data_IF_945147288814
#
_entry.id   IF_945147288814
#
_cell.length_a   1.000
_cell.length_b   1.000
_cell.length_c   1.000
_cell.angle_alpha   90.00
_cell.angle_beta   90.00
_cell.angle_gamma   90.00
#
_symmetry.space_group_name_H-M   'P 1'
#
loop_
_entity.id
_entity.type
_entity.pdbx_description
1 polymer ?
#
# COMPACT_ATOMS: atom_id res chain seq x y z
N UNK A 1 -27.05 81.35 -37.38
CA UNK A 1 -27.75 79.97 -36.61
C UNK A 1 -26.87 79.02 -36.98
N UNK A 2 -26.01 78.87 -35.92
CA UNK A 2 -24.76 77.66 -36.62
C UNK A 2 -25.47 76.48 -35.05
N UNK A 3 -25.95 75.42 -35.94
CA UNK A 3 -26.09 74.27 -35.26
C UNK A 3 -24.56 73.65 -35.10
N UNK A 4 -23.99 73.36 -33.94
CA UNK A 4 -23.29 72.56 -32.97
C UNK A 4 -23.15 71.08 -33.21
N UNK A 5 -22.95 70.25 -33.45
CA UNK A 5 -22.86 69.10 -33.77
C UNK A 5 -22.24 68.58 -32.78
N UNK A 6 -22.00 68.10 -31.48
CA UNK A 6 -21.31 67.26 -30.59
C UNK A 6 -20.85 65.87 -30.93
N UNK A 7 -19.63 65.61 -31.36
CA UNK A 7 -19.61 64.04 -31.45
C UNK A 7 -18.99 63.36 -30.34
N UNK A 8 -20.09 62.62 -29.45
CA UNK A 8 -19.45 61.41 -28.65
C UNK A 8 -18.32 60.22 -29.17
N UNK A 9 -17.20 60.37 -28.98
CA UNK A 9 -16.46 58.70 -29.52
C UNK A 9 -16.50 58.27 -28.21
N UNK A 10 -17.45 56.86 -28.70
CA UNK A 10 -17.76 56.02 -27.39
C UNK A 10 -16.10 54.66 -27.58
N UNK A 11 -14.92 54.96 -26.59
CA UNK A 11 -14.24 54.36 -26.96
C UNK A 11 -14.23 53.22 -25.93
N UNK A 12 -14.67 51.66 -26.72
CA UNK A 12 -14.39 50.21 -26.19
C UNK A 12 -13.43 49.98 -26.00
N UNK A 13 -12.82 49.95 -24.43
CA UNK A 13 -12.56 49.42 -23.97
C UNK A 13 -12.31 47.63 -23.81
N UNK A 14 -11.09 47.28 -25.21
CA UNK A 14 -11.27 45.61 -24.88
C UNK A 14 -10.20 44.82 -23.88
N UNK A 15 -11.01 44.92 -22.44
CA UNK A 15 -10.25 43.92 -21.56
C UNK A 15 -9.80 42.33 -21.95
N UNK A 16 -8.50 42.38 -22.39
CA UNK A 16 -7.83 41.30 -22.49
C UNK A 16 -7.77 40.24 -20.99
N UNK A 17 -8.91 39.22 -20.75
CA UNK A 17 -8.55 38.59 -19.63
C UNK A 17 -7.43 37.70 -19.82
N UNK A 18 -6.24 37.57 -18.76
CA UNK A 18 -5.12 36.54 -18.99
C UNK A 18 -6.10 35.24 -18.98
N UNK A 19 -6.40 34.48 -20.30
CA UNK A 19 -6.73 33.24 -19.85
C UNK A 19 -5.44 32.10 -19.01
N UNK A 20 -5.72 31.85 -17.81
CA UNK A 20 -4.23 31.19 -16.71
C UNK A 20 -4.90 29.95 -17.08
N UNK A 21 -4.08 29.48 -17.93
CA UNK A 21 -4.09 28.12 -18.34
C UNK A 21 -3.52 27.37 -17.54
N UNK A 22 -4.48 26.26 -17.42
CA UNK A 22 -4.73 24.90 -16.01
C UNK A 22 -3.53 24.32 -16.34
N UNK A 23 -2.84 23.91 -16.19
CA UNK A 23 -1.69 22.96 -15.98
C UNK A 23 -2.42 21.67 -16.03
N UNK A 24 -2.42 20.92 -17.22
CA UNK A 24 -3.16 19.75 -17.33
C UNK A 24 -2.42 18.55 -16.75
N UNK A 25 -2.90 18.28 -15.38
CA UNK A 25 -1.83 17.37 -14.40
C UNK A 25 -1.97 16.36 -15.23
N UNK A 26 -0.44 15.55 -15.92
CA UNK A 26 -0.04 14.73 -16.67
C UNK A 26 -0.75 13.32 -15.65
N UNK A 27 -1.81 12.49 -16.74
CA UNK A 27 -2.24 11.38 -15.72
C UNK A 27 -1.41 10.78 -15.41
N UNK A 28 -0.96 10.50 -13.79
CA UNK A 28 -0.06 9.90 -13.06
C UNK A 28 -0.60 8.28 -13.80
N UNK A 29 0.65 7.79 -13.73
CA UNK A 29 -0.07 5.86 -13.70
C UNK A 29 -0.71 5.07 -12.43
N UNK A 30 -1.28 4.64 -12.47
CA UNK A 30 -2.37 3.79 -11.75
C UNK A 30 -1.73 3.24 -10.25
N UNK A 31 -1.52 3.76 -9.23
CA UNK A 31 -0.98 3.08 -8.42
C UNK A 31 -1.15 1.89 -8.13
N UNK A 32 -0.18 0.92 -7.48
CA UNK A 32 -0.08 -0.63 -7.38
C UNK A 32 -1.82 -1.07 -6.79
N UNK A 33 -1.90 -0.41 -5.70
CA UNK A 33 -3.29 -0.41 -4.52
C UNK A 33 -4.56 -0.16 -6.42
N UNK A 34 -4.71 0.51 -7.08
CA UNK A 34 -5.68 0.31 -8.27
C UNK A 34 -5.38 -0.97 -9.04
N UNK A 35 -4.38 -0.85 -9.52
CA UNK A 35 -3.74 -2.16 -10.29
C UNK A 35 -4.55 -3.33 -10.09
N UNK A 36 -4.46 -3.29 -7.99
CA UNK A 36 -4.90 -4.63 -7.60
C UNK A 36 -6.50 -4.59 -7.29
N UNK A 37 -7.24 -3.86 -7.99
CA UNK A 37 -8.40 -3.19 -8.15
C UNK A 37 -9.17 -3.00 -6.42
N UNK A 38 -8.07 -2.26 -5.60
CA UNK A 38 -8.64 -1.78 -4.46
C UNK A 38 -8.61 -2.04 -2.95
N UNK A 39 -9.20 -2.01 -2.39
CA UNK A 39 -9.21 -2.48 -0.38
C UNK A 39 -9.93 -4.08 -0.60
N UNK A 40 -11.06 -4.22 -1.59
CA UNK A 40 -11.61 -5.29 -1.53
C UNK A 40 -11.23 -6.38 -1.64
N UNK A 41 -9.92 -6.90 -3.27
CA UNK A 41 -9.46 -7.92 -3.26
C UNK A 41 -7.92 -7.55 -2.57
N UNK A 42 -7.33 -6.82 -1.68
CA UNK A 42 -6.52 -7.08 -1.38
C UNK A 42 -7.31 -6.98 0.24
N UNK A 43 -7.89 -7.47 0.69
CA UNK A 43 -8.84 -7.92 2.27
C UNK A 43 -8.75 -9.36 1.71
N UNK A 44 -9.49 -9.75 0.41
CA UNK A 44 -9.45 -11.40 0.43
C UNK A 44 -8.14 -11.99 0.40
N UNK A 45 -7.36 -11.95 -0.34
CA UNK A 45 -5.64 -11.81 -0.46
C UNK A 45 -4.91 -12.28 1.14
N UNK A 46 -5.12 -11.08 1.76
CA UNK A 46 -5.17 -10.77 3.29
C UNK A 46 -5.69 -12.10 4.10
N UNK A 47 -6.82 -11.96 3.87
CA UNK A 47 -7.44 -13.03 4.50
C UNK A 47 -7.17 -14.26 4.81
N UNK A 48 -6.87 -14.95 3.35
CA UNK A 48 -6.05 -16.32 3.44
C UNK A 48 -4.88 -16.33 3.68
N UNK A 49 -4.36 -15.53 3.05
CA UNK A 49 -2.78 -15.31 3.68
C UNK A 49 -2.49 -15.25 5.16
N UNK A 50 -3.12 -14.68 5.79
CA UNK A 50 -2.74 -14.76 7.52
C UNK A 50 -3.91 -16.47 7.94
N UNK A 51 -4.76 -16.93 7.14
CA UNK A 51 -5.16 -18.19 7.52
C UNK A 51 -3.98 -19.19 7.63
N UNK A 52 -3.20 -19.27 6.11
CA UNK A 52 -2.03 -19.99 6.02
C UNK A 52 -1.12 -20.28 7.00
N UNK A 53 -0.59 -18.78 7.33
CA UNK A 53 0.05 -18.57 8.29
C UNK A 53 -0.11 -19.06 9.81
N UNK A 54 -1.52 -19.06 10.03
CA UNK A 54 -1.92 -20.00 11.62
C UNK A 54 -2.08 -21.28 11.44
N UNK A 55 -1.66 -21.64 10.37
CA UNK A 55 -2.06 -23.11 10.33
C UNK A 55 -0.33 -23.73 9.86
N UNK A 56 0.37 -22.59 9.65
CA UNK A 56 1.66 -23.31 8.89
C UNK A 56 2.70 -23.78 10.20
N UNK A 57 2.86 -25.23 9.76
CA UNK A 57 3.86 -26.08 10.74
C UNK A 57 5.32 -25.38 11.15
N UNK A 58 5.99 -24.88 10.45
CA UNK A 58 7.07 -24.20 10.39
C UNK A 58 7.13 -23.12 11.17
N UNK A 59 6.24 -21.87 11.16
CA UNK A 59 5.44 -20.57 11.68
C UNK A 59 5.48 -21.40 13.60
N UNK A 60 4.52 -22.39 13.68
CA UNK A 60 3.71 -22.68 14.58
C UNK A 60 4.90 -23.23 15.60
N UNK A 61 6.19 -23.70 14.96
CA UNK A 61 6.99 -24.25 16.12
C UNK A 61 7.71 -23.36 16.38
N UNK A 62 7.76 -21.84 16.32
CA UNK A 62 8.28 -21.11 17.04
C UNK A 62 7.17 -20.78 18.38
N UNK A 63 7.34 -20.62 19.85
CA UNK A 63 6.69 -20.53 20.71
C UNK A 63 6.20 -19.39 20.77
N UNK A 64 7.19 -18.38 21.01
CA UNK A 64 6.83 -17.15 20.70
C UNK A 64 5.65 -16.45 19.56
N UNK A 65 5.66 -16.86 18.36
CA UNK A 65 4.55 -17.14 17.44
C UNK A 65 3.54 -17.23 17.95
N UNK A 66 3.53 -18.51 18.66
CA UNK A 66 2.10 -19.00 18.91
C UNK A 66 1.62 -18.69 20.24
N UNK A 67 2.52 -17.92 21.29
CA UNK A 67 2.11 -17.43 22.11
C UNK A 67 1.42 -16.05 22.23
N UNK A 68 1.78 -15.14 20.68
CA UNK A 68 1.38 -14.21 20.22
C UNK A 68 -0.14 -14.27 19.87
N UNK A 69 0.46 -15.35 18.83
CA UNK A 69 -1.54 -15.67 17.96
C UNK A 69 -2.79 -15.69 19.56
N UNK A 70 -2.15 -16.44 20.24
CA UNK A 70 -3.24 -16.29 21.87
C UNK A 70 -3.67 -15.42 21.90
N UNK A 71 -2.74 -14.25 21.82
CA UNK A 71 -2.83 -12.90 22.72
C UNK A 71 -3.60 -11.79 21.44
N UNK A 72 -3.73 -12.07 19.73
CA UNK A 72 -4.23 -11.37 19.00
C UNK A 72 -5.03 -12.15 18.26
N UNK A 73 -6.26 -11.20 18.63
CA UNK A 73 -7.40 -11.73 17.89
C UNK A 73 -7.22 -11.74 16.13
N UNK A 74 -7.46 -12.68 15.43
CA UNK A 74 -7.07 -12.91 14.29
C UNK A 74 -7.70 -12.34 13.45
N UNK A 75 -9.62 -11.36 13.33
CA UNK A 75 -9.54 -10.94 12.44
C UNK A 75 -8.97 -9.58 12.78
N UNK A 76 -8.61 -9.10 13.82
CA UNK A 76 -8.22 -7.67 14.17
C UNK A 76 -6.56 -7.51 13.38
N UNK A 77 -6.08 -8.84 13.50
CA UNK A 77 -4.50 -8.58 12.77
C UNK A 77 -4.92 -8.39 10.92
N UNK A 78 -6.21 -9.17 10.27
CA UNK A 78 -6.35 -9.37 9.32
C UNK A 78 -6.72 -7.93 8.48
N UNK A 79 -7.70 -7.19 9.51
CA UNK A 79 -8.15 -5.62 8.96
C UNK A 79 -6.34 -4.80 9.32
N UNK A 80 -5.85 -4.98 10.26
CA UNK A 80 -4.42 -4.45 10.32
C UNK A 80 -3.50 -4.37 9.46
N UNK A 81 -3.36 -5.50 8.80
CA UNK A 81 -2.61 -6.03 7.41
C UNK A 81 -3.30 -5.85 6.46
N UNK A 82 -4.69 -5.73 5.87
CA UNK A 82 -5.37 -5.22 4.93
C UNK A 82 -5.05 -3.88 4.28
N UNK A 83 -5.27 -3.20 5.75
CA UNK A 83 -5.04 -1.77 6.16
C UNK A 83 -3.43 -1.11 5.61
N UNK A 84 -2.13 -1.93 6.14
CA UNK A 84 -1.42 -1.39 6.08
C UNK A 84 -0.73 -2.14 4.11
N UNK A 85 -1.38 -2.81 3.93
CA UNK A 85 -1.26 -3.17 2.16
C UNK A 85 -1.77 -2.04 1.58
N UNK A 86 -2.81 -1.38 1.90
CA UNK A 86 -3.64 -0.59 1.37
C UNK A 86 -2.78 0.73 1.32
N UNK A 87 -2.09 1.32 2.28
CA UNK A 87 -1.45 2.54 2.57
C UNK A 87 -0.19 2.49 1.59
N UNK A 88 0.56 1.21 1.88
CA UNK A 88 2.09 0.90 1.18
C UNK A 88 1.88 0.73 -0.14
N UNK A 89 0.90 0.05 -1.16
CA UNK A 89 0.17 0.46 -2.14
C UNK A 89 -0.06 1.32 -3.34
N UNK A 90 -0.08 2.82 -2.16
CA UNK A 90 -0.93 3.51 -2.85
C UNK A 90 -2.21 3.85 -2.25
N UNK A 91 -2.95 3.39 -2.03
CA UNK A 91 -4.26 3.98 -1.30
C UNK A 91 -4.66 4.58 -0.29
N UNK A 92 -5.90 4.68 0.10
CA UNK A 92 -5.92 6.23 0.88
C UNK A 92 -6.11 5.89 2.49
N UNK A 93 -5.88 4.79 2.46
CA UNK A 93 -5.89 3.46 3.78
C UNK A 93 -4.95 4.66 4.85
N UNK A 94 -5.03 4.48 6.18
CA UNK A 94 -3.85 4.86 6.75
C UNK A 94 -3.82 3.58 8.51
N UNK A 95 -2.75 3.23 8.13
CA UNK A 95 -2.37 2.55 9.05
C UNK A 95 -1.68 3.20 10.57
N UNK A 96 -2.45 2.49 11.38
CA UNK A 96 -2.18 2.91 12.98
C UNK A 96 -1.68 2.16 14.21
N UNK A 97 -1.31 0.84 13.58
CA UNK A 97 -0.48 -0.03 14.13
C UNK A 97 0.87 -0.29 14.08
N UNK A 98 1.43 -1.38 15.06
CA UNK A 98 3.00 -1.22 15.40
C UNK A 98 4.01 -1.56 14.06
N UNK A 99 5.16 -0.35 13.91
CA UNK A 99 5.75 -0.63 12.78
C UNK A 99 6.67 -2.41 12.98
N UNK A 100 7.04 -2.59 11.67
CA UNK A 100 7.51 -3.93 11.52
C UNK A 100 8.65 -4.65 12.60
N UNK A 101 9.88 -3.48 12.80
CA UNK A 101 10.63 -3.74 14.25
C UNK A 101 9.94 -4.64 15.15
N UNK A 102 9.25 -3.14 15.83
CA UNK A 102 8.45 -3.24 16.68
C UNK A 102 7.16 -4.20 17.17
N UNK A 103 6.57 -4.88 15.90
CA UNK A 103 5.79 -6.09 15.67
C UNK A 103 6.11 -6.95 16.17
N UNK A 104 7.57 -7.13 15.36
CA UNK A 104 8.36 -8.23 15.47
C UNK A 104 9.21 -9.06 16.57
N UNK A 105 9.68 -7.83 17.19
CA UNK A 105 10.92 -8.23 18.15
C UNK A 105 11.39 -8.68 19.05
N UNK A 106 9.67 -9.58 19.42
CA UNK A 106 9.57 -10.86 20.51
C UNK A 106 9.68 -11.97 19.83
N UNK A 107 9.43 -11.74 18.35
CA UNK A 107 9.11 -13.54 17.60
C UNK A 107 10.70 -13.98 17.63
N UNK A 108 11.93 -13.61 17.47
CA UNK A 108 13.07 -14.39 16.63
C UNK A 108 13.13 -14.70 15.80
N UNK A 109 12.39 -14.13 14.91
CA UNK A 109 11.76 -14.79 13.38
C UNK A 109 13.08 -14.89 12.82
N UNK A 110 13.80 -16.68 12.32
CA UNK A 110 14.60 -16.73 11.59
C UNK A 110 14.24 -16.67 9.92
N UNK A 111 15.33 -16.98 9.33
CA UNK A 111 15.39 -16.58 7.54
C UNK A 111 14.36 -17.88 7.14
N UNK A 112 14.26 -19.23 7.94
CA UNK A 112 13.75 -20.66 7.51
C UNK A 112 11.90 -20.06 7.75
N UNK A 113 11.33 -19.42 8.60
CA UNK A 113 10.19 -19.28 9.11
C UNK A 113 10.02 -17.96 8.11
N UNK A 114 10.83 -17.15 7.87
CA UNK A 114 10.81 -15.93 7.13
C UNK A 114 10.76 -16.84 5.56
N UNK A 115 11.34 -17.63 4.83
CA UNK A 115 10.88 -18.48 3.86
C UNK A 115 9.69 -19.17 3.82
N UNK A 116 9.12 -19.68 5.21
CA UNK A 116 8.09 -20.37 5.07
C UNK A 116 6.58 -19.54 4.67
N UNK A 117 6.65 -18.20 5.44
CA UNK A 117 5.77 -17.00 5.28
C UNK A 117 5.76 -16.80 4.00
N UNK A 118 6.61 -16.31 3.36
CA UNK A 118 6.94 -16.04 1.80
C UNK A 118 6.37 -17.19 0.71
N UNK A 119 6.06 -18.30 0.70
CA UNK A 119 5.32 -19.32 0.66
C UNK A 119 4.18 -19.27 0.07
N UNK A 120 3.85 -19.07 1.78
CA UNK A 120 2.42 -18.84 1.94
C UNK A 120 1.91 -17.44 1.18
N UNK A 121 2.77 -16.59 1.14
CA UNK A 121 2.51 -15.24 0.75
C UNK A 121 1.95 -15.10 -0.93
N UNK A 122 2.84 -15.84 -1.42
CA UNK A 122 3.10 -16.50 -3.08
C UNK A 122 1.60 -17.23 -3.03
N UNK A 123 1.33 -18.17 -2.19
CA UNK A 123 0.09 -19.12 -2.98
C UNK A 123 -1.18 -18.42 -2.32
N UNK A 124 -0.90 -17.53 -1.51
CA UNK A 124 -2.25 -16.27 -1.53
C UNK A 124 -2.35 -16.07 -2.91
N UNK A 125 -1.35 -14.70 -3.10
CA UNK A 125 -1.58 -14.22 -4.17
C UNK A 125 -2.08 -15.05 -5.89
N UNK A 126 -1.07 -16.38 -6.00
CA UNK A 126 -1.88 -17.14 -6.94
C UNK A 126 -3.16 -18.02 -6.60
N UNK A 127 -3.90 -17.94 -5.70
CA UNK A 127 -4.98 -18.07 -5.21
C UNK A 127 -6.01 -17.09 -6.06
N UNK A 128 -5.93 -15.74 -5.59
CA UNK A 128 -6.64 -15.04 -6.55
C UNK A 128 -5.62 -14.54 -7.69
N UNK A 129 -5.41 -15.36 -8.35
CA UNK A 129 -4.76 -15.22 -9.57
C UNK A 129 -4.33 -13.64 -9.88
N UNK A 130 -3.24 -12.74 -8.64
CA UNK A 130 -2.78 -11.49 -8.68
C UNK A 130 -1.99 -11.58 -9.89
N UNK A 131 -1.61 -10.77 -10.94
CA UNK A 131 -1.19 -10.44 -12.11
C UNK A 131 0.58 -10.39 -11.58
N UNK A 132 1.54 -11.31 -12.45
CA UNK A 132 2.84 -11.64 -12.01
C UNK A 132 3.79 -10.08 -11.58
N UNK A 133 2.96 -9.32 -12.12
CA UNK A 133 3.97 -7.94 -12.34
C UNK A 133 3.50 -7.03 -11.15
N UNK A 134 2.22 -7.38 -10.85
CA UNK A 134 1.97 -7.08 -9.51
C UNK A 134 1.93 -7.53 -8.04
N UNK A 135 2.40 -8.76 -8.53
CA UNK A 135 3.26 -10.08 -7.33
C UNK A 135 4.50 -9.41 -6.89
N UNK A 136 5.01 -9.63 -7.80
CA UNK A 136 6.63 -8.88 -8.05
C UNK A 136 7.11 -7.44 -7.19
N UNK A 137 5.84 -6.50 -7.33
CA UNK A 137 5.89 -5.56 -6.75
C UNK A 137 5.23 -5.63 -5.04
N UNK A 138 4.58 -6.38 -4.75
CA UNK A 138 3.83 -7.13 -3.52
C UNK A 138 5.15 -7.74 -2.95
N UNK A 139 5.99 -8.67 -3.29
CA UNK A 139 7.12 -9.75 -2.92
C UNK A 139 7.92 -8.51 -2.51
N UNK A 140 8.70 -7.94 -3.51
CA UNK A 140 9.24 -6.49 -2.93
C UNK A 140 9.42 -5.89 -1.59
N UNK A 141 7.88 -5.36 -1.93
CA UNK A 141 7.84 -4.66 -0.46
C UNK A 141 7.73 -5.12 0.62
N UNK A 142 7.12 -6.37 0.82
CA UNK A 142 7.54 -6.99 1.68
C UNK A 142 8.92 -7.92 1.98
N UNK A 143 9.49 -7.81 1.06
CA UNK A 143 11.17 -8.47 0.79
C UNK A 143 11.95 -6.94 2.38
N UNK A 144 11.56 -5.91 1.68
CA UNK A 144 11.79 -4.62 2.19
C UNK A 144 11.82 -4.25 3.49
N UNK A 145 10.94 -5.02 4.42
CA UNK A 145 10.87 -5.00 5.45
C UNK A 145 11.81 -6.87 6.71
N UNK A 146 12.01 -7.10 5.88
CA UNK A 146 13.17 -8.57 6.16
C UNK A 146 13.96 -8.21 7.26
N UNK A 147 15.13 -7.04 6.83
CA UNK A 147 15.94 -6.80 8.06
C UNK A 147 15.57 -6.21 9.30
N UNK A 148 14.35 -5.85 9.34
CA UNK A 148 13.37 -5.55 11.07
C UNK A 148 12.55 -6.31 11.19
N UNK A 149 12.93 -7.57 10.74
CA UNK A 149 11.80 -8.51 11.40
C UNK A 149 12.43 -9.68 11.61
N UNK A 150 13.79 -10.34 10.80
CA UNK A 150 15.00 -11.44 10.45
C UNK A 150 15.90 -11.40 11.19
N UNK A 151 16.06 -11.95 12.24
CA UNK A 151 17.31 -11.85 13.77
C UNK A 151 18.77 -12.35 12.33
N UNK A 152 19.52 -11.37 12.05
CA UNK A 152 20.84 -11.35 12.30
C UNK A 152 20.66 -11.54 10.42
N UNK A 153 19.52 -10.80 10.14
CA UNK A 153 19.69 -10.58 8.49
C UNK A 153 20.16 -8.64 8.34
N UNK A 154 21.34 -8.84 7.72
CA UNK A 154 22.03 -7.68 6.90
C UNK A 154 21.21 -6.90 6.12
N UNK A 155 20.58 -5.53 6.79
CA UNK A 155 20.12 -4.48 5.60
C UNK A 155 21.17 -4.22 4.44
N UNK A 156 20.45 -5.10 3.31
CA UNK A 156 20.89 -4.18 2.22
C UNK A 156 21.50 -3.00 1.83
N UNK A 157 21.84 -1.84 2.05
CA UNK A 157 21.89 -0.74 2.29
C UNK A 157 22.29 -0.55 0.34
N UNK A 158 21.16 0.18 0.17
CA UNK A 158 20.79 0.33 -1.46
C UNK A 158 21.37 1.72 -1.93
#
# INVERSE_FOLDING_TARGET
MGKSAVVVSLAIGLLLVPVSGQAQDKPTAPSLYDRLGGLYPISAVVDDFIDRIYVNATLNANPAIGGARNATRKPGLKVQVATLVCQVTGGACKYVGKGMKEGHAGFHITQKEWDAMLVDFRASLDKFKVPAAEQGELVAIVESTKPDIVVGAVATQK
#
